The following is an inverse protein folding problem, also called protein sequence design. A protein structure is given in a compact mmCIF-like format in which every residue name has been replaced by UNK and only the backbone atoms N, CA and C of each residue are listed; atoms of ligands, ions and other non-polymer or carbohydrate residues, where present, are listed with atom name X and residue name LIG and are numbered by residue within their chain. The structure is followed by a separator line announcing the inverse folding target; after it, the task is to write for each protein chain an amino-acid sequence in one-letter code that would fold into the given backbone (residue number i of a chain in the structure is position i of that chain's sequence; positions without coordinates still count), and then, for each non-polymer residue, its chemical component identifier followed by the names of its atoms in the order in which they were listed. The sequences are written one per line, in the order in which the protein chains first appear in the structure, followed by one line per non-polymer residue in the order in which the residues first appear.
data_IF_016911981084
#
_entry.id   IF_016911981084
#
_cell.length_a   1.000
_cell.length_b   1.000
_cell.length_c   1.000
_cell.angle_alpha   90.00
_cell.angle_beta   90.00
_cell.angle_gamma   90.00
#
_symmetry.space_group_name_H-M   'P 1'
#
loop_
_entity.id
_entity.type
_entity.pdbx_description
1 polymer ?
#
# COMPACT_ATOMS: atom_id res chain seq x y z
N UNK A 1 -9.27 6.71 2.00
CA UNK A 1 -8.58 5.46 3.14
C UNK A 1 -7.96 4.35 1.85
N UNK A 2 -6.32 4.59 1.52
CA UNK A 2 -6.43 3.97 0.41
C UNK A 2 -5.53 2.16 -0.05
N UNK A 3 -5.94 1.78 -0.63
CA UNK A 3 -5.31 0.48 -0.03
C UNK A 3 -3.76 0.17 -1.50
N UNK A 4 -3.37 -0.34 -0.34
CA UNK A 4 -1.51 -0.66 -0.86
C UNK A 4 -0.91 -1.79 -0.44
N UNK A 5 0.06 -2.21 -2.01
CA UNK A 5 0.60 -3.23 -1.78
C UNK A 5 2.25 -2.81 -1.74
N UNK A 6 2.64 -3.61 -0.65
CA UNK A 6 4.22 -3.76 -0.64
C UNK A 6 5.14 -4.59 -0.73
N UNK A 7 6.29 -4.53 -1.27
CA UNK A 7 7.31 -5.87 -1.31
C UNK A 7 7.83 -5.72 -0.14
N UNK A 8 7.89 -7.01 0.43
CA UNK A 8 8.43 -7.33 1.96
C UNK A 8 9.74 -7.33 1.71
N UNK A 9 10.60 -7.60 0.72
CA UNK A 9 12.28 -7.49 0.95
C UNK A 9 12.58 -5.96 0.41
N UNK A 10 12.01 -5.44 0.08
CA UNK A 10 12.36 -3.94 -0.71
C UNK A 10 11.74 -2.86 -0.01
N UNK A 11 10.97 -2.83 0.96
CA UNK A 11 9.96 -1.67 1.13
C UNK A 11 9.25 -1.18 0.77
N UNK A 12 9.60 -0.85 -0.78
CA UNK A 12 9.00 -0.49 -1.99
C UNK A 12 7.48 -0.63 -1.79
N UNK A 13 6.59 0.37 -2.13
CA UNK A 13 5.00 0.40 -2.93
C UNK A 13 5.13 -0.58 -4.14
N UNK A 14 4.66 -1.33 -4.57
CA UNK A 14 4.41 -1.72 -5.59
C UNK A 14 3.10 -1.72 -6.69
N UNK A 15 1.91 -1.77 -5.60
CA UNK A 15 1.05 -1.11 -6.10
C UNK A 15 -0.29 -0.29 -5.33
N UNK A 16 -1.05 0.94 -5.73
CA UNK A 16 -1.57 1.64 -4.81
C UNK A 16 -3.11 1.52 -5.54
N UNK A 17 -4.37 2.23 -4.66
CA UNK A 17 -5.72 2.61 -5.16
C UNK A 17 -5.66 4.05 -4.46
N UNK A 18 -6.25 5.34 -4.56
CA UNK A 18 -6.69 6.08 -3.93
C UNK A 18 -8.60 6.03 -4.18
N UNK A 19 -8.81 5.82 -2.88
CA UNK A 19 -10.52 5.20 -2.64
C UNK A 19 -10.90 5.07 -1.07
N UNK A 20 -12.55 4.49 -0.96
CA UNK A 20 -12.92 4.02 -0.64
C UNK A 20 -12.40 2.52 -0.29
N UNK A 21 -12.57 1.92 1.21
CA UNK A 21 -11.89 0.55 1.42
C UNK A 21 -13.08 -0.28 0.73
N UNK A 22 -13.44 -1.29 -0.40
CA UNK A 22 -14.46 -1.78 -0.86
C UNK A 22 -13.80 -3.17 -1.79
N UNK A 23 -14.85 -3.61 -2.56
CA UNK A 23 -14.53 -4.92 -3.11
C UNK A 23 -13.91 -4.82 -4.10
N UNK A 24 -14.39 -2.89 -5.03
CA UNK A 24 -14.06 -2.49 -6.04
C UNK A 24 -12.79 -2.34 -5.91
N UNK A 25 -12.19 -1.34 -4.83
CA UNK A 25 -10.92 -1.00 -4.83
C UNK A 25 -9.76 -2.05 -4.27
N UNK A 26 -10.27 -2.97 -3.95
CA UNK A 26 -9.82 -4.17 -4.07
C UNK A 26 -9.28 -5.31 -5.01
N UNK A 27 -10.24 -5.14 -5.73
CA UNK A 27 -10.20 -5.54 -7.54
C UNK A 27 -9.07 -4.77 -8.14
N UNK A 28 -9.06 -3.37 -7.73
CA UNK A 28 -8.57 -2.32 -8.31
C UNK A 28 -6.86 -2.47 -8.39
N UNK A 29 -6.93 -3.25 -6.94
CA UNK A 29 -5.35 -3.11 -6.25
C UNK A 29 -4.85 -4.37 -6.79
N UNK A 30 -5.53 -5.52 -6.90
CA UNK A 30 -5.04 -6.62 -7.73
C UNK A 30 -4.83 -6.23 -9.22
N UNK A 31 -5.31 -5.82 -9.76
CA UNK A 31 -5.10 -5.52 -11.40
C UNK A 31 -4.17 -4.42 -11.31
N UNK A 32 -3.67 -3.56 -10.82
CA UNK A 32 -2.30 -2.85 -10.73
C UNK A 32 -1.01 -3.52 -10.37
N UNK A 33 -1.23 -4.47 -9.33
CA UNK A 33 0.33 -5.36 -8.96
C UNK A 33 1.06 -5.57 -10.02
N UNK A 34 2.18 -5.51 -10.39
CA UNK A 34 2.67 -6.24 -11.49
C UNK A 34 2.23 -7.69 -12.06
N UNK A 35 2.65 -7.65 -13.06
CA UNK A 35 2.61 -8.99 -13.23
C UNK A 35 3.75 -10.21 -12.75
N UNK A 36 4.83 -9.97 -12.58
CA UNK A 36 6.08 -10.29 -11.39
C UNK A 36 5.58 -10.88 -10.29
N UNK A 37 5.02 -10.15 -9.86
CA UNK A 37 4.46 -10.45 -8.45
C UNK A 37 3.03 -11.58 -8.05
N UNK A 38 2.40 -11.80 -9.16
CA UNK A 38 1.44 -12.65 -9.41
C UNK A 38 1.55 -14.01 -8.66
N UNK A 39 2.72 -15.00 -8.87
CA UNK A 39 2.81 -15.83 -8.15
C UNK A 39 4.14 -15.75 -7.11
N UNK A 40 4.11 -14.74 -6.29
CA UNK A 40 4.41 -14.57 -4.67
C UNK A 40 3.70 -14.91 -3.68
N UNK A 41 4.64 -15.48 -2.73
CA UNK A 41 3.48 -15.38 -1.17
C UNK A 41 3.18 -13.86 -1.07
N UNK A 42 1.80 -14.09 -0.64
CA UNK A 42 1.54 -12.47 -0.37
C UNK A 42 0.78 -12.96 1.23
N UNK A 43 0.32 -11.52 1.90
CA UNK A 43 -0.47 -11.86 3.23
C UNK A 43 -1.20 -10.47 3.19
N UNK A 44 -2.24 -10.41 4.26
CA UNK A 44 -3.09 -9.44 4.62
C UNK A 44 -3.92 -9.62 5.73
N UNK A 45 -4.88 -8.36 6.35
CA UNK A 45 -5.15 -8.92 7.17
C UNK A 45 -6.32 -9.80 6.83
N UNK A 46 -7.47 -9.99 8.20
CA UNK A 46 -8.87 -11.02 7.73
C UNK A 46 -10.11 -10.21 6.51
N UNK A 47 -9.69 -8.76 6.02
CA UNK A 47 -10.79 -8.31 5.37
C UNK A 47 -11.19 -9.76 4.06
N UNK A 48 -12.19 -10.01 4.27
CA UNK A 48 -12.69 -10.27 3.61
C UNK A 48 -12.51 -10.27 1.79
N UNK A 49 -12.48 -9.13 1.41
CA UNK A 49 -12.89 -9.01 0.02
C UNK A 49 -10.62 -9.26 -0.64
N UNK A 50 -10.22 -9.69 0.75
CA UNK A 50 -8.50 -10.11 -0.21
C UNK A 50 -8.70 -11.81 -0.08
N UNK A 51 -10.02 -12.37 0.43
CA UNK A 51 -9.92 -13.94 -0.44
C UNK A 51 -10.46 -13.76 -0.93
N UNK A 52 -11.42 -12.95 -1.31
CA UNK A 52 -12.35 -13.12 -2.98
C UNK A 52 -11.51 -13.21 -4.00
N UNK A 53 -10.02 -12.13 -3.83
CA UNK A 53 -9.45 -11.39 -5.13
C UNK A 53 -8.23 -11.89 -4.73
N UNK A 54 -7.50 -12.72 -4.29
CA UNK A 54 -6.39 -13.38 -3.97
C UNK A 54 -6.79 -14.76 -3.87
N UNK A 55 -5.34 -15.19 -4.97
CA UNK A 55 -5.45 -16.55 -4.82
C UNK A 55 -4.69 -17.04 -3.72
N UNK A 56 -5.51 -18.06 -3.45
CA UNK A 56 -5.23 -18.92 -2.03
C UNK A 56 -4.46 -19.75 -2.00
N UNK A 57 -4.04 -20.26 -3.30
CA UNK A 57 -2.40 -20.92 -2.95
C UNK A 57 -1.15 -20.18 -2.65
N UNK A 58 -1.69 -19.21 -3.04
CA UNK A 58 -0.44 -17.97 -2.76
C UNK A 58 -0.42 -16.97 -1.98
N UNK A 59 -2.16 -17.06 -1.70
CA UNK A 59 -2.38 -15.59 -0.46
C UNK A 59 -2.47 -16.10 0.75
N UNK A 60 -2.23 -15.48 1.59
CA UNK A 60 -2.82 -15.57 3.26
C UNK A 60 -2.79 -14.86 4.16
N UNK A 61 -4.01 -15.01 4.64
CA UNK A 61 -4.68 -13.65 5.61
C UNK A 61 -3.98 -14.02 7.43
N UNK A 62 -3.51 -12.97 7.80
CA UNK A 62 -2.96 -13.39 8.64
C UNK A 62 -3.22 -12.56 9.77
N UNK A 63 -3.11 -12.90 11.55
CA UNK A 63 -3.53 -12.11 12.66
C UNK A 63 -2.35 -10.80 12.51
N UNK A 64 -2.80 -9.84 13.70
CA UNK A 64 -2.33 -8.93 13.99
C UNK A 64 -0.22 -9.36 14.89
N UNK A 65 -0.58 -10.85 15.70
CA UNK A 65 0.40 -11.31 16.54
C UNK A 65 1.54 -11.98 15.32
N UNK A 66 1.04 -12.01 14.06
CA UNK A 66 2.21 -12.70 13.46
C UNK A 66 3.20 -11.33 12.93
N UNK A 67 2.89 -9.92 12.98
CA UNK A 67 3.96 -9.38 12.80
C UNK A 67 4.45 -9.30 11.18
N UNK A 68 3.57 -9.66 10.23
CA UNK A 68 3.80 -9.37 8.82
C UNK A 68 3.43 -8.62 8.41
N UNK A 69 1.78 -7.96 8.64
CA UNK A 69 1.63 -6.39 8.25
C UNK A 69 2.20 -5.03 8.96
N UNK A 70 3.32 -5.76 9.78
CA UNK A 70 3.45 -4.21 10.78
C UNK A 70 4.27 -3.65 9.78
N UNK A 71 4.68 -3.57 8.27
CA UNK A 71 5.72 -2.75 7.37
C UNK A 71 4.80 -1.81 6.94
N UNK A 72 3.36 -2.75 6.13
CA UNK A 72 2.49 -2.00 5.46
C UNK A 72 1.51 -0.77 6.43
N UNK A 73 1.49 -1.15 7.45
CA UNK A 73 0.58 -0.46 8.55
C UNK A 73 1.52 0.94 9.06
N UNK A 74 2.87 0.86 9.51
CA UNK A 74 4.09 1.85 9.53
C UNK A 74 4.32 2.47 8.47
N UNK A 75 3.86 1.91 6.94
CA UNK A 75 3.70 2.75 6.13
C UNK A 75 2.52 3.59 6.00
N UNK A 76 1.69 2.83 6.18
CA UNK A 76 0.11 3.93 6.21
C UNK A 76 0.02 4.71 7.57
N UNK A 77 0.73 4.44 8.28
CA UNK A 77 0.85 5.93 9.61
C UNK A 77 2.35 7.27 9.23
N UNK A 78 2.83 6.44 8.58
CA UNK A 78 3.89 7.34 8.18
C UNK A 78 3.44 8.25 6.79
N UNK A 79 2.56 7.70 5.79
CA UNK A 79 2.01 8.90 4.44
C UNK A 79 0.64 9.32 5.50
N UNK A 80 -0.21 9.03 6.41
CA UNK A 80 -1.14 9.87 6.98
C UNK A 80 -0.16 11.00 7.99
N UNK A 81 0.97 10.47 8.65
CA UNK A 81 1.04 11.77 9.31
C UNK A 81 2.45 13.16 8.27
N UNK A 82 2.88 12.44 7.35
CA UNK A 82 3.22 13.63 6.34
C UNK A 82 2.76 14.19 5.22
N UNK A 83 1.48 13.08 4.92
CA UNK A 83 0.38 14.14 3.70
C UNK A 83 -1.17 14.11 4.87
N UNK A 84 -0.60 15.69 5.28
CA UNK A 84 -1.77 16.03 6.39
C UNK A 84 -3.14 16.39 5.36
N UNK A 85 -2.97 16.70 4.07
CA UNK A 85 -4.39 16.45 3.46
C UNK A 85 -5.15 15.22 3.95
N UNK A 86 -4.39 14.17 3.93
CA UNK A 86 -4.97 12.97 4.01
C UNK A 86 -5.48 12.74 5.94
N UNK A 87 -5.23 13.73 6.95
CA UNK A 87 -5.51 13.54 8.45
C UNK A 87 -6.57 14.32 8.90
N UNK A 88 -7.22 15.07 8.09
CA UNK A 88 -8.18 16.37 9.11
C UNK A 88 -8.51 17.02 7.60
N UNK A 89 -10.10 16.81 7.26
CA UNK A 89 -10.81 17.61 6.63
C UNK A 89 -11.15 18.73 6.06
N UNK A 90 -10.91 19.44 7.54
CA UNK A 90 -10.69 20.88 8.48
C UNK A 90 -9.81 21.81 8.27
N UNK A 91 -8.39 21.33 7.85
CA UNK A 91 -7.21 22.24 7.67
C UNK A 91 -6.55 22.22 6.44
N UNK A 92 -6.66 21.14 5.87
CA UNK A 92 -5.49 21.26 4.98
C UNK A 92 -6.31 20.15 3.43
N UNK A 93 -7.55 20.03 3.56
CA UNK A 93 -8.07 19.31 2.50
C UNK A 93 -8.34 20.03 1.18
N UNK A 94 -7.93 19.24 0.30
CA UNK A 94 -8.30 19.94 -1.72
C UNK A 94 -9.80 18.77 -1.40
N UNK A 95 -10.61 20.02 -2.00
CA UNK A 95 -12.05 19.11 -2.59
C UNK A 95 -12.00 18.58 -3.56
N UNK A 96 -10.44 18.95 -4.41
CA UNK A 96 -10.51 18.27 -5.94
C UNK A 96 -9.66 16.56 -5.73
N UNK A 97 -10.56 15.54 -6.02
CA UNK A 97 -9.35 14.23 -5.91
C UNK A 97 -8.32 14.31 -6.37
N UNK A 98 -8.40 14.71 -7.79
CA UNK A 98 -6.94 14.92 -8.80
C UNK A 98 -5.68 15.59 -7.97
N UNK A 99 -5.61 16.07 -6.84
CA UNK A 99 -4.87 17.05 -5.69
C UNK A 99 -4.54 15.93 -5.12
N UNK A 100 -5.55 15.07 -4.45
CA UNK A 100 -5.02 13.95 -3.50
C UNK A 100 -4.23 13.01 -4.08
N UNK A 101 -4.54 12.55 -5.61
CA UNK A 101 -4.41 11.78 -6.22
C UNK A 101 -2.70 12.01 -6.65
N UNK A 102 -2.31 13.16 -7.35
CA UNK A 102 -0.57 13.71 -7.71
C UNK A 102 -0.17 13.70 -5.83
N UNK A 103 -0.40 14.54 -4.77
CA UNK A 103 -0.30 14.52 -4.10
C UNK A 103 0.77 13.01 -3.14
N UNK A 104 -0.09 12.04 -3.45
CA UNK A 104 0.15 10.75 -3.07
C UNK A 104 0.94 10.15 -3.77
N UNK A 105 1.09 10.74 -5.18
CA UNK A 105 1.80 9.62 -6.28
C UNK A 105 3.04 10.52 -6.03
N UNK A 106 2.93 11.64 -5.98
CA UNK A 106 4.49 12.29 -5.35
C UNK A 106 5.19 11.60 -4.52
N UNK A 107 4.31 11.91 -3.48
CA UNK A 107 4.63 10.93 -2.13
C UNK A 107 5.31 9.89 -2.36
N UNK A 108 4.54 8.78 -3.19
CA UNK A 108 5.49 7.21 -3.41
C UNK A 108 6.44 6.89 -4.66
N UNK A 109 6.63 7.91 -4.97
CA UNK A 109 7.43 8.30 -6.24
C UNK A 109 8.63 8.27 -5.04
N UNK A 110 9.04 9.64 -4.04
CA UNK A 110 9.89 9.76 -3.28
C UNK A 110 10.21 8.72 -2.58
N UNK A 111 9.38 8.31 -1.77
CA UNK A 111 9.31 7.23 -0.69
C UNK A 111 10.19 5.84 -1.26
N UNK A 112 9.74 5.50 -2.54
CA UNK A 112 10.17 4.36 -3.29
C UNK A 112 11.40 4.24 -3.74
N UNK A 113 11.79 5.83 -3.76
CA UNK A 113 13.27 5.93 -4.41
C UNK A 113 14.04 5.89 -3.06
N UNK A 114 13.80 6.97 -1.76
CA UNK A 114 14.55 6.74 -0.47
C UNK A 114 14.62 4.74 0.17
N UNK A 115 13.45 4.06 -0.42
CA UNK A 115 13.24 2.50 -0.20
C UNK A 115 14.28 2.11 -0.91
N UNK A 116 14.55 2.31 -2.06
CA UNK A 116 15.85 1.79 -3.09
C UNK A 116 16.79 2.26 -3.20
N UNK A 117 17.43 3.12 -2.56
CA UNK A 117 18.66 3.66 -2.18
C UNK A 117 19.00 3.45 -0.63
N UNK A 118 17.98 2.72 0.20
CA UNK A 118 18.36 2.27 1.37
C UNK A 118 18.74 1.09 1.44
N UNK A 119 17.82 0.42 0.65
CA UNK A 119 18.23 -1.34 0.29
C UNK A 119 19.63 -1.55 -0.35
N UNK A 120 19.96 -0.56 -1.52
CA UNK A 120 21.37 -0.51 -2.12
C UNK A 120 22.53 -0.25 -1.26
N UNK A 121 22.41 0.67 -0.39
CA UNK A 121 23.35 0.97 0.51
C UNK A 121 23.64 -0.63 1.65
N UNK A 122 22.53 -1.33 1.76
CA UNK A 122 22.98 -2.09 2.78
C UNK A 122 22.75 -3.65 2.01
N UNK A 123 23.84 -3.84 0.48
CA UNK A 123 23.28 -4.90 -0.23
C UNK A 123 24.52 -4.76 -0.91
N UNK A 124 25.16 -3.36 -0.64
CA UNK A 124 26.61 -3.12 -1.63
C UNK A 124 27.82 -3.22 -0.46
#
# INVERSE_FOLDING_TARGET
MDLDALCHRTRQVVAYVCGQRNDKTCTDLRCRIPTSYFNLATCSDYWSSYAEVFDPDTHRSVGKHTGLTNHVERFNATLRNRLGRFTRKTLSFSKKKENHEAVLHLFLLKYNQDMKDRWLTRHI
#
